data_IF_407909704705
#
_entry.id   IF_407909704705
#
_cell.length_a   1.000
_cell.length_b   1.000
_cell.length_c   1.000
_cell.angle_alpha   90.00
_cell.angle_beta   90.00
_cell.angle_gamma   90.00
#
_symmetry.space_group_name_H-M   'P 1'
#
loop_
_entity.id
_entity.type
_entity.pdbx_description
1 polymer ?
#
# COMPACT_ATOMS: atom_id res chain seq x y z
N UNK A 1 8.67 -41.45 -22.83
CA UNK A 1 7.54 -41.55 -22.63
C UNK A 1 6.47 -42.46 -21.47
N UNK A 2 7.63 -43.38 -20.85
CA UNK A 2 6.76 -43.57 -19.05
C UNK A 2 7.67 -42.70 -18.12
N UNK A 3 8.26 -41.61 -18.29
CA UNK A 3 8.85 -41.12 -16.68
C UNK A 3 7.61 -40.00 -16.76
N UNK A 4 7.34 -39.20 -18.50
CA UNK A 4 6.45 -37.94 -18.16
C UNK A 4 4.86 -38.43 -17.39
N UNK A 5 4.40 -40.15 -17.63
CA UNK A 5 3.27 -39.85 -17.24
C UNK A 5 2.89 -40.20 -15.78
N UNK A 6 4.46 -40.65 -15.17
CA UNK A 6 4.74 -40.81 -13.53
C UNK A 6 4.66 -39.40 -12.73
N UNK A 7 5.34 -38.65 -13.74
CA UNK A 7 5.44 -37.02 -12.97
C UNK A 7 4.30 -36.25 -12.57
N UNK A 8 3.16 -36.65 -14.12
CA UNK A 8 1.55 -35.92 -14.33
C UNK A 8 0.76 -36.92 -12.78
N UNK A 9 1.29 -37.96 -12.77
CA UNK A 9 0.30 -38.85 -11.85
C UNK A 9 0.78 -38.40 -10.43
N UNK A 10 1.98 -38.29 -10.15
CA UNK A 10 2.74 -37.59 -9.07
C UNK A 10 2.07 -36.40 -8.31
N UNK A 11 2.20 -35.19 -9.59
CA UNK A 11 1.77 -33.84 -9.55
C UNK A 11 0.00 -34.07 -9.35
N UNK A 12 -1.09 -35.05 -9.98
CA UNK A 12 -2.15 -34.66 -9.67
C UNK A 12 -2.28 -35.16 -8.02
N UNK A 13 -1.81 -36.27 -7.57
CA UNK A 13 -1.96 -36.62 -6.37
C UNK A 13 -1.49 -35.75 -5.52
N UNK A 14 -0.33 -34.87 -5.69
CA UNK A 14 0.54 -33.86 -4.50
C UNK A 14 -0.96 -32.95 -4.96
N UNK A 15 -1.60 -32.37 -5.82
CA UNK A 15 -2.58 -31.30 -5.92
C UNK A 15 -4.05 -31.95 -5.20
N UNK A 16 -4.43 -33.30 -5.77
CA UNK A 16 -4.88 -33.67 -4.60
C UNK A 16 -5.06 -33.76 -3.09
N UNK A 17 -3.90 -33.97 -2.39
CA UNK A 17 -3.48 -33.76 -1.32
C UNK A 17 -3.62 -32.51 -0.32
N UNK A 18 -2.84 -31.43 -1.41
CA UNK A 18 -2.95 -30.12 -1.10
C UNK A 18 -4.52 -29.54 -1.60
N UNK A 19 -5.14 -30.00 -1.85
CA UNK A 19 -6.78 -29.69 -2.00
C UNK A 19 -7.47 -30.16 -0.95
N UNK A 20 -7.13 -31.43 -0.71
CA UNK A 20 -7.62 -32.07 0.68
C UNK A 20 -7.42 -31.58 1.96
N UNK A 21 -5.76 -31.23 2.15
CA UNK A 21 -5.51 -30.44 2.88
C UNK A 21 -5.96 -29.15 3.79
N UNK A 22 -6.09 -28.59 2.28
CA UNK A 22 -6.93 -27.10 2.61
C UNK A 22 -8.36 -27.05 2.63
N UNK A 23 -8.96 -28.48 2.31
CA UNK A 23 -10.30 -28.61 2.19
C UNK A 23 -10.79 -29.13 3.86
N UNK A 24 -9.38 -30.07 4.47
CA UNK A 24 -9.71 -30.57 5.58
C UNK A 24 -9.52 -29.62 6.88
N UNK A 25 -8.37 -28.40 6.81
CA UNK A 25 -8.45 -27.35 7.40
C UNK A 25 -9.81 -26.90 7.44
N UNK A 26 -10.77 -26.94 7.09
CA UNK A 26 -11.72 -26.56 7.19
C UNK A 26 -12.64 -27.10 7.80
N UNK A 27 -12.58 -26.47 9.17
CA UNK A 27 -13.21 -26.80 10.15
C UNK A 27 -14.51 -25.23 10.29
N UNK A 28 -15.71 -25.50 9.19
CA UNK A 28 -17.01 -24.81 9.54
C UNK A 28 -16.92 -23.88 9.01
N UNK A 29 -15.48 -22.67 8.73
CA UNK A 29 -15.48 -21.97 8.58
C UNK A 29 -16.41 -21.56 7.20
N UNK A 30 -16.98 -19.91 7.60
CA UNK A 30 -17.59 -19.61 6.26
C UNK A 30 -16.91 -18.93 5.22
N UNK A 31 -16.86 -19.29 3.43
CA UNK A 31 -16.38 -19.22 2.76
C UNK A 31 -15.41 -17.55 2.61
N UNK A 32 -14.36 -17.30 1.88
CA UNK A 32 -14.10 -15.61 1.65
C UNK A 32 -15.20 -14.88 1.75
N UNK A 33 -15.05 -13.56 2.48
CA UNK A 33 -15.32 -12.38 2.69
C UNK A 33 -15.17 -11.95 1.49
N UNK A 34 -16.22 -11.22 0.46
CA UNK A 34 -16.44 -10.31 -0.45
C UNK A 34 -16.67 -8.64 -0.35
N UNK A 35 -16.64 -7.94 -0.74
CA UNK A 35 -17.10 -6.44 -0.74
C UNK A 35 -16.91 -6.33 -2.35
N UNK A 36 -17.79 -5.27 -2.83
CA UNK A 36 -18.15 -4.91 -4.53
C UNK A 36 -17.22 -3.28 -4.50
N UNK A 37 -16.51 -3.41 -5.73
CA UNK A 37 -15.83 -2.63 -6.43
C UNK A 37 -17.07 -1.83 -6.56
N UNK A 38 -16.88 -0.30 -6.64
CA UNK A 38 -17.52 0.63 -7.91
C UNK A 38 -18.66 -0.29 -8.84
N UNK A 39 -18.59 -0.90 -9.24
CA UNK A 39 -19.24 -1.40 -10.57
C UNK A 39 -20.08 -2.48 -10.10
N UNK A 40 -20.06 -3.24 -8.81
CA UNK A 40 -20.77 -4.32 -8.44
C UNK A 40 -20.19 -5.59 -8.18
N UNK A 41 -18.99 -5.55 -8.68
CA UNK A 41 -17.90 -6.86 -8.95
C UNK A 41 -17.54 -7.30 -7.56
N UNK A 42 -17.39 -8.70 -7.19
CA UNK A 42 -17.00 -8.91 -6.04
C UNK A 42 -15.49 -9.03 -5.62
N UNK A 43 -14.85 -8.43 -4.71
CA UNK A 43 -13.57 -8.45 -4.52
C UNK A 43 -13.14 -8.80 -3.33
N UNK A 44 -12.55 -10.25 -3.33
CA UNK A 44 -12.18 -10.88 -1.61
C UNK A 44 -11.87 -9.34 -0.80
N UNK A 45 -11.83 -10.00 0.45
CA UNK A 45 -11.49 -8.89 1.50
C UNK A 45 -9.52 -8.82 1.75
N UNK A 46 -9.27 -10.16 1.23
CA UNK A 46 -7.67 -10.50 1.37
C UNK A 46 -7.65 -10.23 -0.26
N UNK A 47 -6.14 -9.29 -0.34
CA UNK A 47 -5.67 -9.40 -1.37
C UNK A 47 -4.23 -9.46 -1.30
N UNK A 48 -3.59 -10.46 -2.66
CA UNK A 48 -1.87 -10.92 -2.44
C UNK A 48 -1.47 -9.86 -3.24
N UNK A 49 -0.64 -9.13 -2.08
CA UNK A 49 0.16 -8.34 -2.67
C UNK A 49 1.87 -9.24 -2.92
N UNK A 50 2.22 -8.71 -4.08
CA UNK A 50 2.98 -9.34 -5.41
C UNK A 50 4.43 -8.44 -4.82
N UNK A 51 4.60 -7.60 -3.83
CA UNK A 51 6.45 -7.12 -3.78
C UNK A 51 6.89 -7.71 -3.10
N UNK A 52 6.69 -8.49 -2.17
CA UNK A 52 7.57 -9.18 -1.27
C UNK A 52 7.57 -11.19 -1.26
N UNK A 53 7.91 -11.57 -2.66
CA UNK A 53 8.01 -12.67 -2.65
C UNK A 53 9.55 -13.61 -2.17
N UNK A 54 9.44 -14.55 -1.87
CA UNK A 54 10.92 -15.03 -1.63
C UNK A 54 11.61 -15.06 -2.37
N UNK A 55 13.14 -14.68 -2.27
CA UNK A 55 13.60 -14.67 -3.10
C UNK A 55 15.26 -15.90 -2.99
N UNK A 56 15.70 -16.26 -4.24
CA UNK A 56 16.93 -17.42 -4.09
C UNK A 56 17.62 -16.93 -5.01
N UNK A 57 18.70 -16.24 -4.44
CA UNK A 57 20.10 -15.20 -4.31
C UNK A 57 19.06 -13.83 -5.08
N UNK A 58 19.77 -13.41 -6.34
CA UNK A 58 18.93 -12.53 -6.83
C UNK A 58 17.39 -12.29 -7.52
N UNK A 59 17.21 -13.46 -7.78
CA UNK A 59 15.55 -13.69 -8.70
C UNK A 59 14.95 -14.29 -7.57
N UNK A 60 13.34 -14.21 -8.17
CA UNK A 60 12.69 -14.46 -7.12
C UNK A 60 12.41 -16.58 -6.92
N UNK A 61 12.02 -16.57 -6.28
CA UNK A 61 11.43 -17.89 -5.78
C UNK A 61 10.60 -18.47 -6.70
N UNK A 62 10.83 -18.66 -8.30
CA UNK A 62 9.24 -18.75 -8.79
C UNK A 62 8.03 -19.83 -8.19
N UNK A 63 9.02 -21.07 -7.94
CA UNK A 63 8.12 -22.58 -7.35
C UNK A 63 7.73 -22.33 -6.52
N UNK A 64 8.14 -21.49 -5.15
CA UNK A 64 7.77 -21.14 -4.06
C UNK A 64 6.81 -20.18 -4.17
N UNK A 65 6.54 -18.94 -5.14
CA UNK A 65 5.78 -18.23 -5.16
C UNK A 65 4.29 -18.76 -5.90
N UNK A 66 4.67 -19.57 -7.07
CA UNK A 66 3.67 -20.37 -7.33
C UNK A 66 2.78 -20.95 -6.47
N UNK A 67 3.03 -22.10 -5.28
CA UNK A 67 2.61 -22.32 -4.29
C UNK A 67 2.07 -21.90 -3.56
N UNK A 68 2.32 -20.23 -3.25
CA UNK A 68 1.83 -19.32 -2.27
C UNK A 68 0.56 -18.42 -3.22
N UNK A 69 0.90 -18.49 -4.60
CA UNK A 69 -0.24 -17.55 -5.65
C UNK A 69 -1.39 -18.80 -5.43
N UNK A 70 -1.19 -19.92 -5.88
CA UNK A 70 -2.53 -21.02 -6.42
C UNK A 70 -3.12 -21.43 -4.58
N UNK A 71 -2.16 -20.86 -3.48
CA UNK A 71 -2.91 -21.34 -2.30
C UNK A 71 -3.68 -20.63 -2.08
N UNK A 72 -3.67 -19.19 -2.57
CA UNK A 72 -4.34 -18.13 -2.12
C UNK A 72 -5.54 -17.81 -2.84
N UNK A 73 -5.43 -18.53 -3.86
CA UNK A 73 -6.37 -18.27 -5.19
C UNK A 73 -6.95 -19.75 -4.86
N UNK A 74 -6.94 -20.78 -4.39
CA UNK A 74 -8.21 -21.62 -4.01
C UNK A 74 -8.88 -21.39 -2.89
N UNK A 75 -8.10 -20.87 -1.97
CA UNK A 75 -8.97 -20.03 -0.90
C UNK A 75 -9.68 -18.98 -0.84
N UNK A 76 -9.99 -18.61 -2.09
CA UNK A 76 -10.86 -17.64 -2.70
C UNK A 76 -10.09 -16.63 -3.09
N UNK A 77 -8.88 -15.92 -2.75
CA UNK A 77 -8.60 -14.46 -2.80
C UNK A 77 -8.93 -14.70 -4.75
N UNK A 78 -9.01 -13.47 -5.01
CA UNK A 78 -8.85 -13.14 -6.21
C UNK A 78 -8.87 -11.68 -6.83
N UNK A 79 -8.04 -10.98 -5.87
CA UNK A 79 -7.42 -9.36 -6.33
C UNK A 79 -5.75 -9.64 -5.76
N UNK A 80 -4.86 -9.80 -6.78
CA UNK A 80 -3.74 -9.62 -7.25
C UNK A 80 -3.10 -8.34 -7.11
N UNK A 81 -2.12 -8.08 -6.45
CA UNK A 81 -1.67 -6.83 -6.71
C UNK A 81 -0.19 -6.62 -6.63
N UNK A 82 0.06 -5.94 -8.40
CA UNK A 82 1.74 -5.94 -8.60
C UNK A 82 2.15 -4.62 -8.72
N UNK A 83 3.33 -4.06 -9.65
CA UNK A 83 3.65 -2.67 -10.04
C UNK A 83 4.80 -3.21 -11.04
N UNK A 84 4.81 -2.28 -11.89
CA UNK A 84 6.16 -1.84 -12.68
C UNK A 84 7.45 -2.14 -12.24
N UNK A 85 7.24 -1.24 -11.07
CA UNK A 85 8.77 -1.27 -10.60
C UNK A 85 8.96 -2.28 -9.88
N UNK A 86 7.92 -3.27 -9.15
CA UNK A 86 8.52 -4.74 -8.42
C UNK A 86 9.15 -5.38 -9.46
N UNK A 87 10.50 -5.70 -9.30
CA UNK A 87 11.30 -6.59 -10.78
C UNK A 87 10.98 -8.29 -10.23
N UNK A 88 10.57 -8.34 -11.18
CA UNK A 88 10.23 -9.85 -11.93
C UNK A 88 9.12 -10.09 -11.53
N UNK A 89 8.23 -9.34 -10.87
CA UNK A 89 7.09 -9.51 -9.85
C UNK A 89 5.70 -9.75 -11.19
N UNK A 90 5.55 -8.51 -11.83
CA UNK A 90 4.35 -8.85 -13.28
C UNK A 90 4.96 -10.21 -13.84
N UNK A 91 6.15 -10.42 -14.01
CA UNK A 91 6.16 -11.51 -15.17
C UNK A 91 6.33 -13.02 -14.51
N UNK A 92 6.64 -13.20 -13.35
CA UNK A 92 6.22 -14.42 -12.43
C UNK A 92 4.34 -14.48 -12.37
N UNK A 93 3.26 -13.05 -12.34
CA UNK A 93 2.38 -13.63 -11.76
C UNK A 93 1.81 -13.66 -12.86
N UNK A 94 2.30 -13.35 -14.11
CA UNK A 94 1.79 -13.33 -15.35
C UNK A 94 1.75 -14.96 -15.70
N UNK A 95 3.01 -15.92 -15.47
CA UNK A 95 3.61 -16.68 -16.14
C UNK A 95 2.73 -17.71 -15.33
N UNK A 96 2.46 -17.40 -13.67
CA UNK A 96 1.68 -17.88 -13.02
C UNK A 96 0.29 -18.26 -13.92
N UNK A 97 -0.61 -17.10 -13.84
CA UNK A 97 -1.84 -17.08 -14.07
C UNK A 97 -2.21 -17.89 -15.52
N UNK A 98 -1.27 -17.87 -16.74
CA UNK A 98 -1.39 -17.89 -17.36
C UNK A 98 -1.38 -20.02 -17.80
N UNK A 99 -0.07 -20.45 -17.08
CA UNK A 99 0.16 -21.47 -16.84
C UNK A 99 -0.90 -22.24 -16.10
N UNK A 100 -1.66 -21.95 -14.82
CA UNK A 100 -2.77 -22.23 -14.20
C UNK A 100 -4.03 -22.24 -14.96
N UNK A 101 -4.67 -21.54 -16.60
CA UNK A 101 -5.40 -20.73 -16.87
C UNK A 101 -6.57 -20.50 -15.85
N UNK A 102 -5.85 -19.42 -15.12
CA UNK A 102 -7.27 -18.69 -14.16
C UNK A 102 -7.16 -17.14 -14.00
N UNK A 103 -6.73 -16.34 -15.17
CA UNK A 103 -5.93 -15.25 -15.52
C UNK A 103 -7.56 -14.76 -15.32
N UNK A 104 -8.87 -15.44 -16.39
CA UNK A 104 -10.22 -14.82 -16.08
C UNK A 104 -10.63 -15.13 -14.99
N UNK A 105 -10.59 -15.66 -13.76
CA UNK A 105 -10.92 -15.60 -12.83
C UNK A 105 -10.58 -14.97 -11.38
N UNK A 106 -9.13 -14.15 -11.67
CA UNK A 106 -8.73 -13.23 -10.90
C UNK A 106 -8.08 -11.98 -11.67
N UNK A 107 -8.51 -10.80 -10.79
CA UNK A 107 -8.31 -9.59 -11.02
C UNK A 107 -6.82 -8.95 -10.57
N UNK A 108 -6.43 -8.48 -11.48
CA UNK A 108 -4.83 -7.92 -11.21
C UNK A 108 -4.92 -6.46 -11.24
N UNK A 109 -4.55 -5.71 -10.70
CA UNK A 109 -3.79 -4.51 -10.17
C UNK A 109 -2.75 -4.70 -10.14
N UNK A 110 -1.79 -3.49 -11.29
CA UNK A 110 -0.91 -3.18 -11.77
C UNK A 110 -0.71 -1.30 -11.99
N UNK A 111 0.32 -0.88 -11.86
CA UNK A 111 0.84 0.57 -11.59
C UNK A 111 1.62 1.30 -12.38
N UNK A 112 1.16 2.05 -13.24
CA UNK A 112 1.78 3.44 -14.11
C UNK A 112 3.33 4.01 -13.43
N UNK A 113 4.29 3.80 -13.64
CA UNK A 113 5.25 4.75 -12.53
C UNK A 113 5.37 5.84 -13.13
N UNK A 114 4.07 6.71 -12.65
CA UNK A 114 3.90 8.29 -13.27
C UNK A 114 5.10 9.78 -13.17
N UNK A 115 5.63 9.17 -12.27
CA UNK A 115 7.31 9.49 -11.96
C UNK A 115 8.05 9.62 -12.88
N UNK A 116 8.15 8.77 -13.86
CA UNK A 116 8.99 7.98 -14.62
C UNK A 116 8.62 8.68 -16.26
N UNK A 117 7.50 9.12 -16.23
CA UNK A 117 6.13 9.40 -17.45
C UNK A 117 6.69 10.65 -17.89
N UNK A 118 7.04 11.05 -18.86
CA UNK A 118 7.03 12.32 -19.16
C UNK A 118 6.52 12.64 -20.73
N UNK A 119 5.82 11.65 -21.49
CA UNK A 119 4.46 12.02 -22.34
C UNK A 119 3.41 10.78 -22.87
N UNK A 120 2.30 11.02 -23.36
CA UNK A 120 1.51 10.08 -23.61
C UNK A 120 2.12 8.76 -24.44
N UNK A 121 3.06 8.84 -25.16
CA UNK A 121 3.62 7.58 -25.88
C UNK A 121 4.61 7.07 -24.75
N UNK A 122 5.56 7.87 -23.57
CA UNK A 122 5.86 7.13 -22.77
C UNK A 122 4.76 6.15 -21.35
N UNK A 123 3.41 6.80 -21.21
CA UNK A 123 2.74 6.50 -20.83
C UNK A 123 2.33 4.47 -21.71
N UNK A 124 2.21 4.99 -22.65
CA UNK A 124 1.74 3.83 -23.43
C UNK A 124 2.72 2.87 -23.33
N UNK A 125 4.22 3.01 -23.63
CA UNK A 125 4.90 2.40 -23.36
C UNK A 125 4.96 1.50 -22.29
N UNK A 126 5.06 2.04 -20.60
CA UNK A 126 5.25 1.64 -20.01
C UNK A 126 3.70 0.36 -19.61
N UNK A 127 2.81 0.99 -20.03
CA UNK A 127 1.56 -0.17 -20.13
C UNK A 127 1.64 -1.05 -21.08
N UNK A 128 1.90 -1.35 -22.69
CA UNK A 128 1.92 -1.88 -23.19
C UNK A 128 3.51 -3.58 -22.40
N UNK A 129 4.43 -2.76 -22.13
CA UNK A 129 5.33 -3.59 -21.53
C UNK A 129 4.80 -4.47 -20.13
N UNK A 130 3.79 -3.75 -19.30
CA UNK A 130 3.40 -3.86 -18.37
C UNK A 130 2.23 -5.33 -18.75
N UNK A 131 1.46 -5.20 -19.63
CA UNK A 131 0.74 -6.21 -20.39
C UNK A 131 1.47 -7.79 -21.11
N UNK A 132 2.32 -7.15 -21.85
CA UNK A 132 3.39 -8.25 -21.97
C UNK A 132 3.90 -9.24 -20.94
N UNK A 133 4.35 -8.28 -19.70
CA UNK A 133 5.34 -9.30 -18.49
C UNK A 133 3.96 -9.72 -17.87
N UNK A 134 2.56 -9.31 -18.04
CA UNK A 134 1.26 -10.34 -17.24
C UNK A 134 1.03 -10.92 -18.22
N UNK A 135 1.36 -11.07 -19.78
CA UNK A 135 0.62 -12.45 -20.63
C UNK A 135 -0.54 -11.88 -20.43
N UNK A 136 -1.12 -10.80 -21.05
CA UNK A 136 -2.59 -10.33 -20.76
C UNK A 136 -2.80 -9.46 -21.58
N UNK A 137 -4.55 -9.42 -22.33
CA UNK A 137 -4.80 -8.04 -23.02
C UNK A 137 -5.63 -6.65 -22.22
N UNK A 138 -5.75 -7.34 -20.97
CA UNK A 138 -6.29 -6.06 -20.35
C UNK A 138 -5.59 -6.13 -19.00
N UNK A 139 -5.59 -5.17 -18.34
CA UNK A 139 -5.56 -4.63 -16.78
C UNK A 139 -6.96 -4.64 -16.07
N UNK A 140 -7.31 -5.34 -15.26
CA UNK A 140 -8.81 -4.99 -14.16
C UNK A 140 -8.82 -3.84 -13.51
N UNK A 141 -7.50 -3.56 -12.71
CA UNK A 141 -7.07 -2.38 -11.67
C UNK A 141 -6.06 -1.64 -12.35
N UNK A 142 -5.90 -0.78 -13.04
CA UNK A 142 -4.79 0.19 -13.38
C UNK A 142 -4.80 1.58 -12.08
N UNK A 143 -3.33 1.38 -11.92
CA UNK A 143 -3.22 2.63 -10.93
C UNK A 143 -2.62 3.91 -11.28
N UNK A 144 -2.37 5.17 -11.12
CA UNK A 144 -1.15 6.19 -11.14
C UNK A 144 -0.47 5.72 -9.55
N UNK A 145 0.73 5.39 -9.69
CA UNK A 145 1.67 4.86 -9.05
C UNK A 145 1.91 5.55 -8.02
N UNK A 146 2.07 5.81 -6.99
CA UNK A 146 3.14 6.93 -5.59
C UNK A 146 2.25 8.63 -6.12
N UNK A 147 0.94 8.83 -6.34
CA UNK A 147 0.91 9.75 -6.39
C UNK A 147 0.97 10.53 -4.52
N UNK A 148 1.72 11.62 -4.41
CA UNK A 148 1.93 12.40 -3.46
C UNK A 148 1.27 13.98 -3.10
N UNK A 149 1.18 14.22 -4.08
CA UNK A 149 0.63 15.97 -3.85
C UNK A 149 -0.17 16.30 -5.32
N UNK A 150 -1.15 16.83 -5.30
CA UNK A 150 -1.99 17.55 -6.54
C UNK A 150 -1.44 17.98 -7.85
N UNK A 151 -0.51 18.86 -7.53
CA UNK A 151 0.46 19.10 -8.67
C UNK A 151 1.14 17.90 -9.62
N UNK A 152 1.26 16.82 -8.61
CA UNK A 152 1.79 15.27 -9.68
C UNK A 152 0.56 15.23 -10.46
N UNK A 153 -0.93 15.50 -9.97
CA UNK A 153 -2.03 14.89 -10.86
C UNK A 153 -1.93 15.91 -12.13
N UNK A 154 -2.06 17.26 -11.75
CA UNK A 154 -2.15 18.22 -12.48
C UNK A 154 -1.21 18.25 -13.91
N UNK A 155 -0.08 17.69 -13.58
CA UNK A 155 0.92 17.85 -14.47
C UNK A 155 0.60 16.69 -15.28
N UNK A 156 -0.19 15.25 -14.84
CA UNK A 156 -0.52 13.95 -15.41
C UNK A 156 -1.44 14.71 -16.38
N UNK A 157 -2.34 15.38 -16.11
CA UNK A 157 -3.34 16.09 -16.32
C UNK A 157 -3.12 16.79 -18.01
N UNK A 158 -2.44 17.89 -17.61
CA UNK A 158 -1.71 19.37 -18.94
C UNK A 158 -1.12 17.75 -19.95
N UNK A 159 -0.57 16.58 -19.27
CA UNK A 159 0.42 15.74 -20.57
C UNK A 159 -0.88 14.89 -21.73
N UNK A 160 -1.72 15.60 -21.30
CA UNK A 160 -3.09 13.93 -21.84
C UNK A 160 -3.46 13.27 -21.12
N UNK A 161 -3.25 12.69 -20.27
CA UNK A 161 -3.59 11.30 -19.41
C UNK A 161 -4.90 11.18 -19.11
N UNK A 162 -5.50 12.07 -18.61
CA UNK A 162 -7.21 11.55 -18.94
C UNK A 162 -7.98 10.93 -19.94
N UNK A 163 -7.37 11.71 -21.09
CA UNK A 163 -7.61 11.34 -22.49
C UNK A 163 -7.01 9.92 -22.67
N UNK A 164 -5.99 9.49 -22.60
CA UNK A 164 -5.45 7.97 -22.31
C UNK A 164 -6.10 7.32 -21.87
N UNK A 165 -6.50 7.18 -20.59
CA UNK A 165 -7.34 6.64 -19.82
C UNK A 165 -8.87 6.73 -20.22
N UNK A 166 -9.20 7.14 -20.60
CA UNK A 166 -10.10 7.36 -21.35
C UNK A 166 -10.55 6.55 -22.74
N UNK A 167 -9.43 6.92 -23.48
CA UNK A 167 -9.29 5.88 -24.67
C UNK A 167 -8.92 4.03 -24.55
N UNK A 168 -8.03 3.97 -23.48
CA UNK A 168 -8.07 2.33 -22.57
C UNK A 168 -8.87 2.07 -21.97
N UNK A 169 -10.11 2.67 -21.54
CA UNK A 169 -11.44 1.92 -20.79
C UNK A 169 -12.23 1.74 -22.01
N UNK A 170 -12.60 2.88 -22.97
CA UNK A 170 -13.36 2.19 -24.05
C UNK A 170 -12.80 0.92 -24.88
N UNK A 171 -11.71 1.24 -24.93
CA UNK A 171 -10.99 0.02 -25.88
C UNK A 171 -11.23 -1.34 -24.90
N UNK A 172 -11.44 -1.41 -23.48
CA UNK A 172 -11.12 -2.17 -22.53
C UNK A 172 -10.34 -2.98 -22.30
N UNK A 173 -8.95 -2.52 -22.61
CA UNK A 173 -7.80 -2.45 -21.65
C UNK A 173 -7.38 -2.13 -20.90
N UNK A 174 -8.10 -1.26 -19.93
CA UNK A 174 -8.50 -0.76 -18.72
C UNK A 174 -9.13 -0.68 -17.79
N UNK A 175 -9.79 -1.70 -17.19
CA UNK A 175 -11.19 -2.08 -16.56
C UNK A 175 -11.79 -1.19 -15.62
N UNK A 176 -10.42 -0.75 -14.52
CA UNK A 176 -11.01 0.24 -13.19
C UNK A 176 -9.75 1.33 -13.65
N UNK A 177 -9.89 2.57 -13.02
CA UNK A 177 -8.55 2.91 -13.01
C UNK A 177 -8.20 4.10 -11.79
N UNK A 178 -7.47 3.69 -11.03
CA UNK A 178 -7.34 4.51 -9.98
C UNK A 178 -5.77 5.16 -9.65
N UNK A 179 -5.83 5.06 -8.28
CA UNK A 179 -4.23 5.18 -7.80
C UNK A 179 -3.89 5.54 -6.47
N UNK A 180 -2.62 5.16 -6.38
CA UNK A 180 -2.10 4.71 -4.90
C UNK A 180 -1.40 6.32 -4.31
N UNK A 181 -1.34 6.32 -3.09
CA UNK A 181 -1.16 7.27 -2.17
C UNK A 181 -0.24 7.38 -1.23
N UNK A 182 0.52 8.33 -1.40
CA UNK A 182 1.43 8.48 -0.04
C UNK A 182 2.20 10.01 0.24
N UNK A 183 0.98 10.81 0.30
CA UNK A 183 1.13 12.22 0.64
C UNK A 183 0.29 12.27 1.87
N UNK A 184 0.28 13.94 2.54
CA UNK A 184 -0.74 14.35 3.22
C UNK A 184 -2.38 14.16 3.14
N UNK A 185 -3.33 13.89 4.18
CA UNK A 185 -4.30 13.98 3.83
C UNK A 185 -5.39 15.61 2.56
N UNK A 186 -4.57 16.46 3.16
CA UNK A 186 -5.40 17.56 2.12
C UNK A 186 -5.13 16.88 0.56
N UNK A 187 -3.54 17.07 -0.22
CA UNK A 187 -3.66 16.39 -1.10
C UNK A 187 -3.97 14.92 -1.59
N UNK A 188 -4.35 14.44 -0.65
CA UNK A 188 -5.48 13.26 -0.94
C UNK A 188 -6.51 13.19 -1.19
N UNK A 189 -7.05 14.39 -0.13
CA UNK A 189 -8.70 14.86 -0.91
C UNK A 189 -8.65 15.90 -2.21
N UNK A 190 -7.33 16.49 -2.56
CA UNK A 190 -7.82 17.48 -3.70
C UNK A 190 -7.74 16.62 -5.13
N UNK A 191 -6.80 15.31 -4.81
CA UNK A 191 -6.44 14.52 -5.94
C UNK A 191 -7.86 13.37 -6.22
N UNK A 192 -8.55 13.09 -5.18
CA UNK A 192 -9.88 12.22 -4.95
C UNK A 192 -11.06 12.99 -5.80
N UNK A 193 -10.68 14.32 -5.55
CA UNK A 193 -11.86 15.31 -6.41
C UNK A 193 -11.77 15.76 -7.48
N UNK A 194 -10.22 15.78 -8.03
CA UNK A 194 -9.67 16.28 -9.19
C UNK A 194 -9.98 14.79 -10.58
N UNK A 195 -10.71 13.94 -10.31
CA UNK A 195 -10.41 12.82 -11.05
C UNK A 195 -12.54 12.33 -11.12
N UNK A 196 -12.87 11.52 -11.45
CA UNK A 196 -13.79 10.33 -11.75
C UNK A 196 -12.87 9.13 -11.18
N UNK A 197 -12.40 8.54 -10.27
CA UNK A 197 -11.62 7.57 -10.24
C UNK A 197 -12.31 6.24 -10.07
N UNK A 198 -12.37 5.12 -10.19
CA UNK A 198 -12.98 4.04 -10.02
C UNK A 198 -12.60 3.70 -8.47
N UNK A 199 -11.48 3.29 -8.32
CA UNK A 199 -10.80 3.42 -6.72
C UNK A 199 -9.61 3.75 -6.34
N UNK A 200 -9.10 3.79 -5.25
CA UNK A 200 -7.78 4.45 -4.84
C UNK A 200 -7.18 3.73 -3.45
N UNK A 201 -5.77 3.29 -3.57
CA UNK A 201 -4.71 2.72 -2.80
C UNK A 201 -4.26 3.86 -1.87
N UNK A 202 -4.37 3.09 -0.47
CA UNK A 202 -3.90 4.13 0.69
C UNK A 202 -3.31 2.87 1.53
N UNK A 203 -2.10 3.92 2.16
CA UNK A 203 -1.55 3.57 3.28
C UNK A 203 -2.65 3.49 4.37
N UNK A 204 -2.78 2.48 5.32
CA UNK A 204 -3.42 2.56 6.73
C UNK A 204 -3.62 1.15 7.72
N UNK A 205 -3.59 1.50 9.05
CA UNK A 205 -3.34 0.47 9.86
C UNK A 205 -3.63 0.99 11.13
N UNK A 206 -3.72 0.14 11.95
CA UNK A 206 -4.31 0.39 13.85
C UNK A 206 -3.15 1.79 14.25
N UNK A 207 -2.21 1.91 13.68
CA UNK A 207 -1.01 2.79 14.16
C UNK A 207 -1.08 4.32 13.56
N UNK A 208 -1.41 4.36 11.97
CA UNK A 208 -1.31 5.17 11.27
C UNK A 208 -2.83 5.54 10.60
N UNK A 209 -3.40 5.35 11.59
CA UNK A 209 -5.17 6.56 11.53
C UNK A 209 -4.84 7.70 10.90
N UNK A 210 -4.20 8.38 11.80
CA UNK A 210 -4.36 10.20 11.00
C UNK A 210 -2.87 10.08 10.18
N UNK A 211 -2.24 9.42 9.99
CA UNK A 211 -0.79 9.71 8.72
C UNK A 211 -1.47 9.19 7.32
N UNK A 212 -0.86 10.19 6.54
CA UNK A 212 -1.13 10.29 5.16
C UNK A 212 -2.26 10.25 4.74
N UNK A 213 -3.50 9.84 3.57
CA UNK A 213 -4.59 10.15 3.48
C UNK A 213 -5.33 9.66 5.00
N UNK A 214 -4.88 8.85 5.59
CA UNK A 214 -5.80 8.37 6.94
C UNK A 214 -7.13 8.47 6.95
N UNK A 215 -7.91 8.11 8.47
CA UNK A 215 -9.26 7.70 8.32
C UNK A 215 -9.99 8.52 7.66
N UNK A 216 -9.32 10.17 7.82
CA UNK A 216 -10.30 11.30 6.87
C UNK A 216 -9.88 10.92 5.27
N UNK A 217 -9.39 10.34 4.63
CA UNK A 217 -9.21 10.29 3.25
C UNK A 217 -9.60 8.71 3.10
N UNK A 218 -9.88 7.72 4.20
CA UNK A 218 -10.67 6.87 4.20
C UNK A 218 -12.37 6.91 3.91
N UNK A 219 -12.61 7.76 4.82
CA UNK A 219 -14.13 7.88 5.28
C UNK A 219 -14.34 8.87 3.57
N UNK A 220 -14.11 10.14 3.11
CA UNK A 220 -14.10 10.84 2.15
C UNK A 220 -13.77 10.19 1.00
N UNK A 221 -13.17 8.81 0.62
CA UNK A 221 -13.67 7.93 -0.57
C UNK A 221 -14.54 7.13 -0.42
N UNK A 222 -14.95 6.85 0.44
CA UNK A 222 -16.15 5.43 0.95
C UNK A 222 -17.28 6.42 0.72
N UNK A 223 -17.62 7.84 1.53
CA UNK A 223 -18.43 8.09 0.82
C UNK A 223 -18.74 8.88 -0.10
N UNK A 224 -18.14 9.06 -1.91
CA UNK A 224 -18.25 9.08 -2.97
C UNK A 224 -18.06 7.36 -3.44
N UNK A 225 -18.31 6.83 -2.42
CA UNK A 225 -18.58 5.30 -3.44
C UNK A 225 -17.27 4.98 -4.22
N UNK A 226 -16.18 4.94 -3.65
CA UNK A 226 -14.57 4.76 -4.14
C UNK A 226 -14.31 4.07 -3.24
N UNK A 227 -13.99 2.53 -3.76
CA UNK A 227 -13.60 1.51 -3.06
C UNK A 227 -11.75 2.07 -2.65
N UNK A 228 -11.88 1.42 -1.23
CA UNK A 228 -10.74 1.68 -0.98
C UNK A 228 -9.55 0.41 -0.58
N UNK A 229 -8.87 0.24 -1.28
CA UNK A 229 -7.67 -0.48 -1.17
C UNK A 229 -6.54 -0.35 0.05
N UNK A 230 -6.37 -1.12 0.88
CA UNK A 230 -5.64 -0.43 2.09
C UNK A 230 -3.91 -1.62 1.66
N UNK A 231 -3.10 -0.64 1.46
CA UNK A 231 -1.64 -1.15 1.52
C UNK A 231 -0.61 -0.93 2.80
N UNK A 232 -0.11 -1.47 3.01
CA UNK A 232 1.02 -1.60 4.41
C UNK A 232 0.21 -1.71 5.62
N UNK A 233 -0.75 -2.66 5.79
CA UNK A 233 -1.43 -3.37 6.92
C UNK A 233 -0.64 -3.55 7.80
N UNK A 234 0.86 -3.77 7.76
CA UNK A 234 1.31 -4.58 8.76
C UNK A 234 2.67 -3.29 8.70
N UNK A 235 2.32 -2.57 8.54
CA UNK A 235 3.97 -1.89 7.75
C UNK A 235 5.22 -2.47 7.60
N UNK A 236 4.64 -3.37 6.67
CA UNK A 236 5.75 -4.15 6.11
C UNK A 236 6.62 -4.89 7.02
N UNK A 237 5.18 -5.97 7.93
CA UNK A 237 5.54 -6.89 9.01
C UNK A 237 6.30 -6.44 10.35
N UNK A 238 6.41 -4.89 10.43
CA UNK A 238 6.40 -4.26 11.61
C UNK A 238 5.50 -4.35 12.62
N UNK A 239 4.70 -4.43 12.12
CA UNK A 239 3.42 -4.46 13.30
C UNK A 239 3.33 -5.96 14.06
N UNK A 240 4.20 -6.58 13.52
CA UNK A 240 3.73 -8.22 14.08
C UNK A 240 5.60 -8.55 14.32
N UNK A 241 6.40 -8.19 14.10
CA UNK A 241 8.00 -8.13 14.37
C UNK A 241 8.76 -7.70 15.45
N UNK A 242 8.19 -6.35 15.17
CA UNK A 242 8.81 -4.99 16.26
C UNK A 242 8.00 -4.68 17.08
N UNK A 243 7.08 -5.40 17.43
CA UNK A 243 6.18 -5.17 18.81
C UNK A 243 6.87 -5.09 19.88
N UNK A 244 7.12 -4.25 20.97
CA UNK A 244 7.39 -4.04 22.33
C UNK A 244 6.58 -5.62 23.11
N UNK A 245 7.82 -5.85 23.67
CA UNK A 245 7.43 -7.21 24.42
C UNK A 245 5.96 -7.20 24.96
N UNK A 246 5.63 -6.05 25.83
CA UNK A 246 4.74 -5.70 26.69
C UNK A 246 3.80 -5.51 25.47
N UNK A 247 3.66 -5.24 24.65
CA UNK A 247 2.32 -5.59 23.46
C UNK A 247 2.43 -6.86 23.11
N UNK A 248 2.83 -7.47 22.84
CA UNK A 248 3.18 -8.88 22.59
C UNK A 248 2.25 -10.20 23.30
N UNK A 249 2.94 -9.74 24.53
CA UNK A 249 2.14 -10.24 26.11
C UNK A 249 0.57 -10.14 25.75
N UNK A 250 0.55 -8.91 25.71
CA UNK A 250 -1.26 -8.09 25.89
C UNK A 250 -1.92 -8.30 24.91
N UNK A 251 -1.37 -8.85 23.52
CA UNK A 251 -2.21 -9.51 22.90
C UNK A 251 -2.25 -10.90 23.27
N UNK A 252 -1.41 -11.62 23.21
CA UNK A 252 -1.07 -12.94 23.67
C UNK A 252 -2.02 -13.72 24.94
N UNK A 253 -2.25 -12.99 25.82
CA UNK A 253 -3.06 -12.84 26.87
C UNK A 253 -4.41 -12.45 26.80
N UNK A 254 -4.70 -12.34 25.47
CA UNK A 254 -6.13 -11.41 25.14
C UNK A 254 -7.08 -13.30 24.71
N UNK A 255 -8.73 -13.28 25.10
CA UNK A 255 -9.45 -14.41 25.50
C UNK A 255 -9.20 -14.56 23.75
N UNK A 256 -9.31 -13.48 22.78
CA UNK A 256 -9.12 -14.28 21.36
C UNK A 256 -8.51 -15.45 20.84
N UNK A 257 -7.24 -15.12 21.19
CA UNK A 257 -6.06 -16.30 20.95
C UNK A 257 -5.34 -15.49 19.47
N UNK A 258 -6.05 -14.13 18.99
CA UNK A 258 -5.55 -13.93 17.72
C UNK A 258 -3.81 -13.56 17.09
N UNK A 259 -3.59 -13.51 16.48
CA UNK A 259 -1.88 -13.45 16.27
C UNK A 259 -1.80 -11.55 16.12
N UNK A 260 -0.60 -10.92 16.44
CA UNK A 260 -0.88 -9.46 15.92
C UNK A 260 -1.10 -9.48 14.52
N UNK A 261 -0.80 -10.61 13.56
CA UNK A 261 -1.05 -10.41 12.21
C UNK A 261 -2.61 -10.06 12.18
N UNK A 262 -3.57 -11.23 12.73
CA UNK A 262 -4.96 -11.09 12.65
C UNK A 262 -5.43 -10.33 13.47
N UNK A 263 -4.96 -9.50 14.33
CA UNK A 263 -5.39 -8.57 14.71
C UNK A 263 -5.77 -7.01 14.31
N UNK A 264 -4.11 -6.97 13.31
CA UNK A 264 -4.11 -5.78 12.82
C UNK A 264 -5.29 -5.96 10.96
N UNK A 265 -5.46 -6.90 10.39
CA UNK A 265 -6.73 -7.19 9.52
C UNK A 265 -7.60 -7.23 9.89
N UNK A 266 -7.92 -7.95 11.01
CA UNK A 266 -9.42 -7.79 12.06
C UNK A 266 -9.88 -6.06 12.24
N UNK A 267 -8.73 -5.19 12.60
CA UNK A 267 -8.87 -4.10 13.21
C UNK A 267 -9.25 -3.48 11.51
N UNK A 268 -8.81 -3.80 10.44
CA UNK A 268 -8.93 -2.94 9.24
C UNK A 268 -10.44 -3.20 8.33
N UNK A 269 -10.84 -5.26 8.49
CA UNK A 269 -12.20 -5.82 8.17
C UNK A 269 -13.33 -5.04 9.04
N UNK A 270 -12.92 -4.62 10.53
CA UNK A 270 -13.84 -3.95 11.44
C UNK A 270 -14.69 -2.53 10.52
N UNK A 271 -13.72 -2.18 9.48
CA UNK A 271 -14.58 -1.03 8.64
C UNK A 271 -15.40 -1.20 7.13
N UNK A 272 -16.42 -0.95 7.61
CA UNK A 272 -16.94 -1.23 6.15
C UNK A 272 -16.62 -0.63 4.89
N UNK A 273 -15.63 0.59 4.99
CA UNK A 273 -15.60 1.42 4.13
C UNK A 273 -14.30 0.69 3.46
N UNK A 274 -13.25 -0.36 4.13
CA UNK A 274 -12.05 -0.80 3.79
C UNK A 274 -13.01 -1.64 2.60
N UNK A 275 -12.26 -1.93 1.26
CA UNK A 275 -12.77 -3.14 0.16
C UNK A 275 -11.99 -3.91 0.40
N UNK A 276 -10.58 -3.87 -0.01
CA UNK A 276 -9.39 -5.00 -0.04
C UNK A 276 -8.19 -4.99 1.08
N UNK A 277 -7.70 -5.47 1.94
CA UNK A 277 -6.78 -5.04 2.40
C UNK A 277 -5.66 -6.17 1.82
N UNK A 278 -4.32 -5.99 1.23
CA UNK A 278 -3.43 -5.91 0.53
C UNK A 278 -2.22 -6.40 1.33
N UNK A 279 -1.82 -8.47 1.52
CA UNK A 279 -0.88 -8.79 2.18
C UNK A 279 0.10 -9.63 1.50
N UNK A 280 1.12 -9.34 1.94
CA UNK A 280 2.41 -9.77 1.16
C UNK A 280 2.75 -11.18 1.80
N UNK A 281 2.21 -12.49 1.47
CA UNK A 281 2.66 -13.78 2.42
C UNK A 281 3.65 -14.21 1.05
N UNK A 282 4.69 -14.81 1.79
CA UNK A 282 5.61 -15.47 1.32
C UNK A 282 5.96 -16.98 2.08
N UNK A 283 4.87 -17.30 2.64
CA UNK A 283 4.84 -18.58 3.34
C UNK A 283 3.32 -19.29 2.73
N UNK A 284 3.23 -20.27 3.20
CA UNK A 284 2.05 -20.93 3.08
C UNK A 284 1.39 -20.48 4.42
N UNK A 285 2.31 -20.80 5.51
CA UNK A 285 1.40 -20.23 6.76
C UNK A 285 0.77 -19.08 6.69
N UNK A 286 1.42 -18.25 6.11
CA UNK A 286 1.06 -16.45 6.29
C UNK A 286 -0.37 -16.46 5.04
N UNK A 287 -0.06 -17.84 4.39
CA UNK A 287 -1.50 -17.70 2.77
C UNK A 287 -2.71 -17.67 4.07
N UNK A 288 -2.54 -19.41 4.38
CA UNK A 288 -3.59 -19.82 5.79
C UNK A 288 -3.83 -19.27 6.98
N UNK A 289 -3.15 -18.50 7.34
CA UNK A 289 -3.53 -17.67 8.75
C UNK A 289 -4.22 -16.27 8.09
N UNK A 290 -3.88 -15.84 6.98
CA UNK A 290 -4.59 -14.67 6.79
C UNK A 290 -5.63 -14.68 5.76
N UNK A 291 -6.14 -16.04 5.11
CA UNK A 291 -7.19 -16.36 4.46
C UNK A 291 -8.50 -16.84 5.50
N UNK A 292 -7.70 -17.11 6.46
CA UNK A 292 -8.84 -18.08 7.73
C UNK A 292 -9.06 -16.57 8.60
N UNK A 293 -8.53 -15.71 8.69
CA UNK A 293 -8.80 -14.43 9.24
C UNK A 293 -9.84 -13.75 8.54
N UNK A 294 -9.11 -13.47 7.38
CA UNK A 294 -10.39 -12.87 6.09
C UNK A 294 -11.96 -13.76 5.90
N UNK A 295 -11.76 -15.20 6.03
CA UNK A 295 -13.19 -16.25 6.12
C UNK A 295 -13.98 -15.64 7.47
N UNK A 296 -13.46 -15.08 8.22
CA UNK A 296 -13.71 -15.27 9.81
C UNK A 296 -14.11 -13.61 10.26
N UNK A 297 -13.67 -12.24 10.02
CA UNK A 297 -13.62 -11.58 10.33
C UNK A 297 -14.83 -10.73 9.46
N UNK A 298 -15.46 -9.52 10.44
CA UNK A 298 -17.03 -9.42 9.94
C UNK A 298 -16.74 -7.63 10.21
N UNK A 299 -17.68 -6.46 9.46
CA UNK A 299 -17.92 -5.43 9.85
C UNK A 299 -17.90 -5.10 11.22
N UNK A 300 -17.70 -3.95 12.10
CA UNK A 300 -18.25 -4.14 13.59
C UNK A 300 -18.20 -5.41 14.42
N UNK A 301 -17.32 -6.30 14.18
CA UNK A 301 -17.31 -7.09 15.01
C UNK A 301 -15.89 -6.71 16.52
N UNK A 302 -15.52 -5.93 16.66
CA UNK A 302 -14.44 -5.76 17.50
C UNK A 302 -15.43 -5.28 18.68
N UNK A 303 -15.09 -5.72 19.37
CA UNK A 303 -15.87 -4.96 21.00
C UNK A 303 -15.08 -3.83 21.18
N UNK A 304 -15.66 -3.13 22.75
CA UNK A 304 -15.17 -2.06 23.30
C UNK A 304 -13.61 -2.65 24.15
N UNK A 305 -13.65 -3.85 24.78
CA UNK A 305 -12.34 -4.30 25.15
C UNK A 305 -11.43 -4.59 23.73
N UNK A 306 -11.86 -5.35 23.01
CA UNK A 306 -11.07 -5.33 21.73
C UNK A 306 -10.09 -3.90 21.26
N UNK A 307 -11.27 -2.91 20.93
CA UNK A 307 -10.23 -1.53 20.69
C UNK A 307 -8.96 -0.88 22.16
N UNK A 308 -9.84 -1.19 23.17
CA UNK A 308 -8.94 -0.83 23.78
C UNK A 308 -7.52 -1.53 24.43
N UNK A 309 -7.63 -2.40 24.00
CA UNK A 309 -6.34 -3.70 23.69
C UNK A 309 -5.29 -2.65 22.68
N UNK A 310 -5.85 -2.39 21.29
CA UNK A 310 -4.93 -2.20 20.73
C UNK A 310 -4.69 -0.85 20.69
N UNK A 311 -5.49 0.18 21.34
CA UNK A 311 -5.08 1.30 21.73
C UNK A 311 -4.03 1.01 22.82
N UNK A 312 -4.26 0.28 24.22
CA UNK A 312 -3.27 0.16 24.94
C UNK A 312 -1.41 -0.09 24.22
N UNK A 313 -2.10 -1.20 23.01
CA UNK A 313 -0.65 -1.88 22.07
C UNK A 313 -0.25 -0.94 21.24
N UNK A 314 -0.87 0.38 20.59
CA UNK A 314 -0.40 1.53 20.44
C UNK A 314 0.32 2.80 21.62
N UNK A 315 -0.12 2.67 22.75
CA UNK A 315 0.44 3.15 23.60
C UNK A 315 1.88 2.70 23.93
N UNK A 316 2.08 1.23 24.03
CA UNK A 316 3.07 1.06 24.23
C UNK A 316 3.93 1.14 23.16
N UNK A 317 3.58 1.24 21.73
CA UNK A 317 4.69 1.57 20.56
C UNK A 317 5.07 3.11 20.75
N UNK A 318 4.16 3.74 20.89
CA UNK A 318 4.30 4.92 21.12
C UNK A 318 5.21 5.83 22.02
N UNK A 319 5.23 4.59 23.50
CA UNK A 319 6.29 4.92 23.83
C UNK A 319 7.63 4.97 23.86
N UNK A 320 8.04 4.46 22.69
CA UNK A 320 9.70 3.96 22.18
C UNK A 320 9.96 5.53 21.29
N UNK A 321 8.70 6.27 21.47
CA UNK A 321 8.85 7.23 19.96
C UNK A 321 9.44 8.89 20.76
N UNK A 322 10.23 9.83 19.96
CA UNK A 322 11.16 10.28 20.59
C UNK A 322 9.95 11.81 20.24
N UNK A 323 9.03 11.84 19.66
CA UNK A 323 8.48 13.32 19.65
C UNK A 323 6.79 12.19 20.07
N UNK A 324 5.93 13.06 21.20
CA UNK A 324 4.63 12.23 21.64
C UNK A 324 3.49 13.05 20.49
N UNK A 325 4.41 13.17 18.90
CA UNK A 325 3.23 13.48 18.11
C UNK A 325 1.58 12.28 18.05
N UNK A 326 0.65 12.90 17.99
CA UNK A 326 -0.51 12.11 17.80
C UNK A 326 -1.14 12.23 16.43
N UNK A 327 -0.37 12.65 15.35
CA UNK A 327 -1.12 13.23 14.36
C UNK A 327 -2.50 14.23 14.08
N UNK A 328 -2.77 14.84 15.08
CA UNK A 328 -3.71 15.33 15.41
C UNK A 328 -4.45 16.18 14.15
N UNK A 329 -3.42 16.91 13.42
CA UNK A 329 -2.92 17.80 12.53
C UNK A 329 -4.00 19.38 13.09
N UNK A 330 -4.11 20.14 14.20
CA UNK A 330 -3.91 21.37 14.98
C UNK A 330 -3.13 21.93 14.00
N UNK A 331 -2.10 21.47 14.08
CA UNK A 331 -0.70 22.46 13.76
C UNK A 331 -1.14 22.61 12.33
N UNK A 332 -1.89 22.24 11.82
CA UNK A 332 -2.05 22.05 9.67
C UNK A 332 -3.39 22.70 10.04
N UNK A 333 -3.40 24.13 8.49
CA UNK A 333 -2.13 23.67 7.16
C UNK A 333 -0.95 24.76 7.87
N UNK A 334 0.13 24.69 7.14
CA UNK A 334 1.57 25.45 7.85
C UNK A 334 1.57 26.58 6.82
N UNK A 335 2.31 27.43 7.28
CA UNK A 335 1.58 28.34 5.91
C UNK A 335 3.15 28.54 5.44
N UNK A 336 3.69 27.25 5.81
CA UNK A 336 5.23 28.10 4.89
C UNK A 336 5.47 26.41 4.38
N UNK A 337 3.97 25.24 4.26
CA UNK A 337 4.00 24.12 3.77
C UNK A 337 4.75 22.98 4.20
N UNK A 338 4.83 22.96 5.77
CA UNK A 338 6.09 22.05 6.30
C UNK A 338 5.08 20.56 6.86
N UNK A 339 5.12 19.88 6.48
CA UNK A 339 4.44 18.37 6.67
C UNK A 339 4.74 17.97 8.27
N UNK A 340 4.40 18.79 9.06
CA UNK A 340 4.70 18.80 10.56
C UNK A 340 4.74 17.42 11.06
N UNK A 341 3.20 16.56 10.73
CA UNK A 341 3.14 15.54 11.24
C UNK A 341 3.82 14.25 10.72
N UNK A 342 3.83 14.20 9.50
CA UNK A 342 4.44 13.95 8.51
C UNK A 342 5.82 13.69 8.78
N UNK A 343 6.36 14.18 9.38
CA UNK A 343 8.51 14.72 9.58
C UNK A 343 8.24 13.43 11.01
N UNK A 344 7.66 14.13 11.88
CA UNK A 344 7.29 13.99 13.06
C UNK A 344 6.88 12.13 13.04
N UNK A 345 6.49 11.35 12.57
CA UNK A 345 6.14 10.01 12.30
C UNK A 345 7.23 9.81 11.48
N UNK A 346 8.00 9.93 10.69
CA UNK A 346 9.19 9.29 10.10
C UNK A 346 10.26 9.75 10.70
N UNK A 347 10.39 10.51 11.95
CA UNK A 347 11.59 10.57 13.10
C UNK A 347 11.39 9.66 13.77
N UNK A 348 10.31 9.57 14.63
CA UNK A 348 9.64 8.27 15.68
C UNK A 348 10.10 7.08 14.49
N UNK A 349 9.93 6.67 13.34
CA UNK A 349 10.20 5.68 12.98
C UNK A 349 11.50 5.22 12.90
N UNK A 350 12.55 6.28 12.92
CA UNK A 350 13.98 5.88 12.83
C UNK A 350 14.39 5.03 14.53
N UNK A 351 13.84 5.50 15.82
CA UNK A 351 13.81 4.76 16.98
C UNK A 351 13.16 3.72 17.48
N UNK A 352 12.01 3.35 16.62
CA UNK A 352 11.37 2.24 17.04
C UNK A 352 11.22 1.29 15.55
N UNK A 353 11.56 1.72 14.39
CA UNK A 353 11.82 0.76 12.86
C UNK A 353 12.97 0.58 12.86
N UNK A 354 14.02 1.82 12.95
CA UNK A 354 15.11 1.70 12.25
C UNK A 354 15.12 2.84 12.02
N UNK A 355 16.86 3.30 11.95
CA UNK A 355 17.22 4.81 11.12
C UNK A 355 17.18 4.20 9.51
N UNK A 356 17.00 3.12 9.12
CA UNK A 356 17.39 3.20 7.67
C UNK A 356 15.86 3.14 7.11
N UNK A 357 14.82 2.70 7.85
CA UNK A 357 13.27 2.98 7.56
C UNK A 357 12.96 4.31 7.74
N UNK A 358 13.09 4.62 9.04
CA UNK A 358 12.65 6.12 8.75
C UNK A 358 12.94 7.21 7.99
N UNK A 359 13.90 7.38 7.15
CA UNK A 359 14.55 7.60 6.30
C UNK A 359 14.06 7.42 4.74
N UNK A 360 13.52 6.31 4.87
CA UNK A 360 13.06 5.77 3.59
C UNK A 360 11.87 6.06 3.76
N UNK A 361 10.99 6.00 4.55
CA UNK A 361 9.79 6.70 5.11
C UNK A 361 9.86 8.07 4.11
N UNK A 362 10.46 8.80 5.56
CA UNK A 362 10.87 10.18 4.66
C UNK A 362 10.96 10.31 3.64
N UNK A 363 11.69 10.41 2.88
CA UNK A 363 12.49 9.66 1.32
C UNK A 363 10.67 10.26 0.64
N UNK A 364 10.48 9.39 0.74
CA UNK A 364 9.07 8.64 0.23
C UNK A 364 7.70 9.75 0.40
N UNK A 365 7.47 10.23 1.74
CA UNK A 365 6.49 10.54 2.08
C UNK A 365 6.45 12.14 1.66
N UNK A 366 7.99 12.77 2.06
CA UNK A 366 8.21 14.16 2.20
C UNK A 366 9.05 14.40 1.58
N UNK A 367 9.81 13.62 1.18
CA UNK A 367 11.29 14.22 0.58
C UNK A 367 11.51 14.48 -0.89
N UNK A 368 10.73 13.34 -1.31
CA UNK A 368 10.38 12.99 -3.00
C UNK A 368 9.46 13.68 -3.83
N UNK A 369 8.66 14.83 -2.55
CA UNK A 369 7.39 15.47 -3.48
C UNK A 369 7.78 16.42 -4.37
N UNK A 370 6.61 17.07 -5.49
CA UNK A 370 7.34 17.69 -6.33
C UNK A 370 6.85 19.60 -5.39
N UNK A 371 6.29 19.74 -4.54
CA UNK A 371 6.15 20.49 -3.58
C UNK A 371 6.95 20.30 -2.41
N UNK A 372 8.21 20.74 -1.95
CA UNK A 372 8.62 19.96 -0.97
C UNK A 372 7.68 20.34 0.53
N UNK A 373 7.86 19.42 1.49
CA UNK A 373 7.55 19.75 2.76
C UNK A 373 8.09 19.53 4.13
N UNK A 374 9.46 20.19 3.41
CA UNK A 374 10.66 20.10 4.46
C UNK A 374 10.80 20.75 5.78
N UNK A 375 11.18 20.43 6.79
CA UNK A 375 11.59 21.41 8.08
C UNK A 375 12.24 22.74 7.71
N UNK A 376 13.43 22.52 7.06
CA UNK A 376 14.05 23.71 6.59
C UNK A 376 13.17 25.34 6.10
N UNK A 377 11.99 24.64 5.93
CA UNK A 377 11.23 25.82 5.12
C UNK A 377 10.14 26.74 6.26
N UNK A 378 10.45 25.54 7.21
CA UNK A 378 10.14 26.46 8.37
C UNK A 378 10.37 28.19 9.18
N UNK A 379 9.97 29.07 9.01
CA UNK A 379 9.87 30.23 9.30
C UNK A 379 10.19 30.73 10.78
N UNK A 380 9.90 29.79 12.11
CA UNK A 380 9.82 30.24 13.34
C UNK A 380 8.70 30.80 14.19
N UNK A 381 7.48 30.93 12.88
CA UNK A 381 5.99 31.67 13.46
C UNK A 381 5.91 31.46 14.60
N UNK A 382 5.76 30.67 15.04
CA UNK A 382 5.50 29.86 16.86
C UNK A 382 3.78 29.17 16.24
N UNK A 383 3.45 29.43 14.87
CA UNK A 383 1.55 29.19 15.09
C UNK A 383 1.42 27.72 15.56
N UNK A 384 2.11 26.50 15.06
CA UNK A 384 1.68 25.11 14.95
C UNK A 384 2.00 24.55 16.43
N UNK A 385 2.77 25.53 16.92
CA UNK A 385 2.88 25.33 18.83
C UNK A 385 1.74 26.17 19.47
N UNK A 386 1.49 26.68 19.70
CA UNK A 386 -0.11 27.08 20.15
C UNK A 386 -1.23 26.64 19.61
N UNK A 387 -1.41 25.83 18.67
CA UNK A 387 -2.78 25.07 18.85
C UNK A 387 -2.40 23.57 19.08
N UNK A 388 -0.99 23.23 19.40
CA UNK A 388 -0.31 21.64 19.70
C UNK A 388 -1.20 21.69 20.52
N UNK A 389 -2.48 20.39 21.49
CA UNK A 389 -2.67 19.69 21.92
C UNK A 389 -1.69 19.23 22.93
N UNK A 390 -0.55 18.48 22.33
CA UNK A 390 0.59 17.84 22.98
C UNK A 390 1.75 18.73 23.72
N UNK A 391 1.54 19.69 23.48
CA UNK A 391 2.56 21.16 24.02
C UNK A 391 4.03 20.93 23.48
N UNK A 392 4.11 19.77 22.22
CA UNK A 392 5.21 20.06 21.67
C UNK A 392 6.03 21.17 21.33
N UNK A 393 7.57 21.36 21.55
CA UNK A 393 7.87 22.67 21.13
C UNK A 393 8.44 22.58 19.42
N UNK A 394 7.29 22.39 18.15
CA UNK A 394 7.49 21.66 17.48
C UNK A 394 8.57 22.70 16.27
N UNK A 395 8.94 23.51 16.73
CA UNK A 395 9.63 24.14 16.00
C UNK A 395 11.47 23.91 16.14
N UNK A 396 12.11 23.75 17.53
CA UNK A 396 13.25 22.55 18.14
C UNK A 396 13.19 21.40 17.32
N UNK A 397 11.87 21.09 17.73
CA UNK A 397 11.70 19.11 17.06
C UNK A 397 11.85 18.83 15.78
N UNK A 398 11.73 19.85 14.97
CA UNK A 398 11.58 19.78 13.56
C UNK A 398 12.78 20.41 13.61
N UNK A 399 13.96 21.05 14.16
CA UNK A 399 15.36 20.58 13.68
C UNK A 399 15.99 19.90 13.87
N UNK A 400 15.90 18.94 15.05
CA UNK A 400 16.50 17.78 15.56
C UNK A 400 15.83 16.87 14.31
N UNK A 401 14.60 16.33 13.84
CA UNK A 401 14.32 16.00 13.04
C UNK A 401 15.19 16.05 11.83
N UNK A 402 15.22 16.98 11.05
CA UNK A 402 15.43 17.57 10.10
C UNK A 402 17.10 17.00 9.69
N UNK A 403 17.84 17.15 11.06
CA UNK A 403 19.12 16.49 11.15
C UNK A 403 19.11 15.39 11.11
N UNK A 404 18.48 14.57 11.67
CA UNK A 404 18.58 13.22 11.94
C UNK A 404 18.24 12.04 11.00
N UNK A 405 16.74 12.63 9.77
CA UNK A 405 16.48 12.36 9.02
C UNK A 405 17.05 12.59 7.50
N UNK A 406 17.16 13.75 7.61
CA UNK A 406 18.44 14.60 6.41
C UNK A 406 19.98 14.48 6.17
N UNK A 407 21.14 13.76 6.83
CA UNK A 407 22.04 13.77 7.06
C UNK A 407 22.94 14.20 6.06
N UNK A 408 24.01 14.56 5.77
CA UNK A 408 24.66 15.50 4.46
C UNK A 408 24.32 14.46 3.59
N UNK A 409 24.25 12.94 3.11
CA UNK A 409 24.55 12.49 2.33
C UNK A 409 22.93 12.08 1.71
N UNK A 410 22.12 11.85 2.62
CA UNK A 410 20.49 11.68 2.60
C UNK A 410 20.11 13.19 1.53
N UNK A 411 20.82 14.15 2.09
CA UNK A 411 20.26 15.32 1.69
C UNK A 411 20.48 15.48 0.32
N UNK A 412 21.97 15.31 -0.06
CA UNK A 412 22.21 15.32 -1.69
C UNK A 412 21.84 13.99 -2.38
N UNK A 413 21.40 13.33 -2.36
CA UNK A 413 20.38 11.88 -2.78
C UNK A 413 19.03 12.50 -2.95
N UNK A 414 18.44 12.75 -2.16
CA UNK A 414 17.02 13.40 -2.01
C UNK A 414 17.02 15.05 -3.17
N UNK A 415 17.80 15.55 -2.80
CA UNK A 415 18.21 17.23 -3.80
C UNK A 415 18.31 16.41 -5.10
N UNK A 416 19.40 15.26 -5.32
CA UNK A 416 19.57 14.98 -6.96
C UNK A 416 18.31 14.02 -7.38
N UNK A 417 17.35 13.42 -6.97
CA UNK A 417 16.50 12.55 -7.17
C UNK A 417 15.91 13.16 -7.82
N UNK A 418 15.09 14.83 -6.42
CA UNK A 418 14.58 15.57 -7.15
C UNK A 418 14.52 15.97 -8.04
N UNK A 419 15.51 16.75 -8.55
CA UNK A 419 16.63 17.56 -9.85
C UNK A 419 16.17 16.19 -10.79
N UNK A 420 16.77 15.05 -10.42
CA UNK A 420 16.18 14.31 -11.76
C UNK A 420 14.99 13.96 -12.05
N UNK A 421 13.74 14.17 -11.11
CA UNK A 421 12.07 14.06 -11.67
C UNK A 421 11.81 15.54 -12.20
N UNK A 422 12.43 16.60 -11.31
CA UNK A 422 11.83 17.91 -12.21
C UNK A 422 12.65 17.98 -13.65
N UNK A 423 14.11 17.27 -14.07
CA UNK A 423 14.59 17.60 -14.87
C UNK A 423 13.50 17.21 -16.65
N UNK A 424 12.90 16.37 -16.07
CA UNK A 424 12.62 15.28 -16.85
C UNK A 424 10.91 15.90 -17.33
N UNK A 425 10.80 16.80 -16.38
CA UNK A 425 9.51 17.35 -16.68
C UNK A 425 10.08 18.90 -17.33
N UNK A 426 11.13 19.77 -17.73
CA UNK A 426 11.89 20.68 -18.42
C UNK A 426 12.10 20.73 -19.68
N UNK A 427 12.13 19.39 -19.72
CA UNK A 427 12.71 19.01 -21.52
C UNK A 427 11.80 19.09 -22.52
N UNK A 428 10.71 19.37 -22.03
CA UNK A 428 9.33 19.45 -23.61
C UNK A 428 8.67 20.84 -23.36
N UNK A 429 9.03 21.76 -22.26
CA UNK A 429 8.61 22.81 -22.47
C UNK A 429 9.12 23.55 -23.68
N UNK A 430 10.16 23.53 -24.39
CA UNK A 430 11.57 24.12 -24.35
C UNK A 430 11.40 24.09 -26.30
N UNK A 431 10.37 22.41 -26.67
CA UNK A 431 10.41 22.16 -28.29
C UNK A 431 8.98 22.40 -28.30
N UNK A 432 8.07 22.93 -27.75
CA UNK A 432 7.02 23.56 -28.60
C UNK A 432 6.80 24.98 -29.03
N UNK A 433 7.85 25.31 -29.45
CA UNK A 433 7.74 27.15 -30.10
C UNK A 433 8.95 27.43 -30.80
N UNK A 434 9.00 26.24 -31.75
CA UNK A 434 9.50 26.20 -33.26
C UNK A 434 8.58 25.47 -34.68
#
# INVERSE_FOLDING_TARGET
MRDEKTEQGKKREQDREDRDRFSAAGLGGEPMQYRKDKYGRDLSVLGFGCMRFTKKGTAIDAEKAEKEIMAAFRAGVNYYDTAYIYPGSEVLLGTVLERNGIRDKVNIATKLPQYMVSSIAGAEKYFREELERLRTDYIDYYLMHMLTDAAQWERLKQMGITEWIREKKAAGTIRNIGFSYHGNTENFLKILQGYDWDFCQIQYNYLDETSQAGAAGLKAAAAKGIPVIIMEPLRGGKLVNLLPAEAKKAMAENRRGWSPAAWAFRWLYNQPEVTVVLSGMNSLEMVQENTETADNARPHELQADDLALLEKVRELIRAGEKVGCTGCRYCMPCPRGVDIPGIFRCYNAMYTEGKADGRFQFAQTVGMTRQPAFATQCVGCGKCEKYCPQGIPIREKLKEADKALRPLPYRIGINAARAFMLRKSRTKAGNAGE
#
